data_IF_051770901170
#
_entry.id   IF_051770901170
#
_cell.length_a   1.000
_cell.length_b   1.000
_cell.length_c   1.000
_cell.angle_alpha   90.00
_cell.angle_beta   90.00
_cell.angle_gamma   90.00
#
_symmetry.space_group_name_H-M   'P 1'
#
loop_
_entity.id
_entity.type
_entity.pdbx_description
1 polymer ?
#
# COMPACT_ATOMS: atom_id res chain seq x y z
N UNK A 1 -36.85 -46.40 31.88
CA UNK A 1 -35.79 -45.27 32.70
C UNK A 1 -35.03 -45.58 33.12
N UNK A 2 -34.07 -45.54 32.11
CA UNK A 2 -32.66 -45.50 32.63
C UNK A 2 -31.77 -44.09 31.18
N UNK A 3 -31.90 -43.40 31.79
CA UNK A 3 -31.36 -41.90 30.50
C UNK A 3 -29.62 -42.26 30.54
N UNK A 4 -29.31 -42.52 29.40
CA UNK A 4 -27.89 -42.60 29.20
C UNK A 4 -27.42 -41.14 28.27
N UNK A 5 -26.34 -40.42 29.09
CA UNK A 5 -26.18 -38.96 28.29
C UNK A 5 -25.02 -39.26 27.43
N UNK A 6 -24.85 -38.75 26.29
CA UNK A 6 -23.95 -38.87 25.75
C UNK A 6 -22.61 -38.17 26.20
N UNK A 7 -21.61 -38.41 26.56
CA UNK A 7 -20.37 -37.91 26.73
C UNK A 7 -19.79 -37.22 26.26
N UNK A 8 -19.85 -35.89 26.42
CA UNK A 8 -18.53 -34.52 25.52
C UNK A 8 -17.21 -34.77 25.26
N UNK A 9 -17.08 -35.91 24.08
CA UNK A 9 -15.73 -35.61 24.10
C UNK A 9 -15.42 -34.08 23.12
N UNK A 10 -14.58 -33.29 24.03
CA UNK A 10 -13.58 -32.43 23.45
C UNK A 10 -12.81 -32.59 22.90
N UNK A 11 -12.91 -32.35 21.54
CA UNK A 11 -11.81 -32.13 20.18
C UNK A 11 -10.90 -31.44 20.63
N UNK A 12 -9.52 -31.94 21.51
CA UNK A 12 -7.94 -31.51 21.94
C UNK A 12 -8.11 -31.33 20.42
N UNK A 13 -7.95 -29.40 19.47
CA UNK A 13 -7.06 -29.42 18.57
C UNK A 13 -5.43 -29.59 18.99
N UNK A 14 -4.70 -30.88 18.33
CA UNK A 14 -3.56 -31.16 18.86
C UNK A 14 -2.66 -30.08 17.91
N UNK A 15 -1.99 -28.81 18.60
CA UNK A 15 -1.45 -28.33 17.25
C UNK A 15 -0.24 -28.36 16.62
N UNK A 16 -0.31 -29.38 15.55
CA UNK A 16 1.05 -29.98 15.04
C UNK A 16 2.08 -28.96 14.72
N UNK A 17 3.50 -29.32 15.34
CA UNK A 17 4.18 -28.44 15.60
C UNK A 17 4.78 -28.77 13.80
N UNK A 18 4.51 -27.20 13.18
CA UNK A 18 5.38 -27.07 11.63
C UNK A 18 6.74 -26.85 11.67
N UNK A 19 7.21 -27.14 11.29
CA UNK A 19 8.88 -27.22 11.24
C UNK A 19 9.01 -25.85 10.58
N UNK A 20 10.80 -24.91 10.75
CA UNK A 20 10.99 -23.56 10.38
C UNK A 20 10.98 -23.48 9.16
N UNK A 21 11.81 -25.08 8.69
CA UNK A 21 11.95 -25.08 7.04
C UNK A 21 10.75 -24.96 6.33
N UNK A 22 9.07 -25.34 6.78
CA UNK A 22 8.27 -25.00 6.11
C UNK A 22 7.38 -23.74 6.26
N UNK A 23 7.83 -23.05 7.27
CA UNK A 23 7.59 -21.74 7.29
C UNK A 23 8.46 -20.64 7.00
N UNK A 24 9.32 -21.28 6.31
CA UNK A 24 10.61 -20.10 5.74
C UNK A 24 10.41 -19.71 4.32
N UNK A 25 10.43 -18.96 3.32
CA UNK A 25 10.46 -18.52 1.98
C UNK A 25 11.32 -18.04 2.19
N UNK A 26 12.59 -18.35 0.62
CA UNK A 26 13.34 -17.26 -0.02
C UNK A 26 12.52 -16.29 -0.86
N UNK A 27 13.26 -15.10 -0.57
CA UNK A 27 12.68 -14.57 -1.73
C UNK A 27 14.38 -13.23 -1.44
N UNK A 28 14.90 -12.99 -2.92
CA UNK A 28 16.20 -12.45 -3.47
C UNK A 28 16.65 -13.16 -2.40
N UNK A 29 17.92 -11.78 -1.90
CA UNK A 29 19.28 -12.12 -1.06
C UNK A 29 18.18 -12.94 0.42
N UNK A 30 16.89 -12.42 0.72
CA UNK A 30 16.55 -13.18 1.99
C UNK A 30 16.09 -14.28 2.41
N UNK A 31 16.15 -14.45 3.02
CA UNK A 31 15.03 -15.10 4.16
C UNK A 31 14.17 -15.14 4.79
N UNK A 32 12.62 -15.01 4.83
CA UNK A 32 11.58 -14.47 5.34
C UNK A 32 10.62 -15.82 6.07
N UNK A 33 10.59 -15.72 7.65
CA UNK A 33 10.47 -16.77 8.51
C UNK A 33 9.03 -16.89 8.94
N UNK A 34 7.89 -17.20 9.19
CA UNK A 34 6.52 -17.05 10.08
C UNK A 34 7.21 -17.61 11.47
N UNK A 35 7.57 -16.56 12.07
CA UNK A 35 7.82 -16.77 13.79
C UNK A 35 6.61 -16.59 14.41
N UNK A 36 5.22 -16.90 14.22
CA UNK A 36 4.20 -16.33 14.64
C UNK A 36 3.90 -17.79 15.56
N UNK A 37 3.87 -17.31 16.96
CA UNK A 37 3.72 -18.27 18.14
C UNK A 37 4.75 -19.57 18.35
N UNK A 38 6.20 -19.00 17.28
CA UNK A 38 7.03 -20.00 17.78
C UNK A 38 8.30 -19.23 19.09
N UNK A 39 9.05 -20.21 19.77
CA UNK A 39 9.71 -19.92 21.02
C UNK A 39 11.01 -18.78 20.61
N UNK A 40 11.18 -17.65 20.41
CA UNK A 40 12.06 -16.60 20.32
C UNK A 40 13.44 -16.92 20.96
N UNK A 41 13.06 -17.31 22.30
CA UNK A 41 14.30 -17.32 23.15
C UNK A 41 15.57 -18.68 22.45
N UNK A 42 14.67 -20.00 22.00
CA UNK A 42 14.99 -20.99 21.15
C UNK A 42 15.79 -20.58 19.72
N UNK A 43 14.78 -19.60 18.94
CA UNK A 43 15.42 -19.45 17.98
C UNK A 43 16.52 -18.52 17.95
N UNK A 44 16.87 -17.31 18.66
CA UNK A 44 17.62 -16.50 18.57
C UNK A 44 19.38 -17.71 19.70
N UNK A 45 19.01 -18.43 20.16
CA UNK A 45 20.23 -19.17 20.55
C UNK A 45 20.52 -19.95 19.41
N UNK A 46 19.74 -20.88 18.81
CA UNK A 46 19.97 -21.50 17.61
C UNK A 46 20.86 -20.71 16.62
N UNK A 47 20.14 -19.45 16.24
CA UNK A 47 20.91 -18.81 15.10
C UNK A 47 22.43 -18.24 15.63
N UNK A 48 22.42 -17.72 16.90
CA UNK A 48 23.61 -16.89 17.65
C UNK A 48 24.72 -18.50 17.72
N UNK A 49 24.12 -19.19 17.81
CA UNK A 49 25.17 -20.90 17.13
C UNK A 49 25.66 -20.76 15.83
N UNK A 50 25.13 -19.96 15.01
CA UNK A 50 25.54 -20.22 13.42
C UNK A 50 26.17 -19.02 13.08
N UNK A 51 26.73 -18.30 13.86
CA UNK A 51 27.09 -17.48 13.69
C UNK A 51 26.26 -15.63 13.45
N UNK A 52 25.48 -15.70 13.42
CA UNK A 52 24.55 -14.62 13.56
C UNK A 52 24.34 -13.65 14.31
N UNK A 53 24.62 -12.14 14.22
CA UNK A 53 24.36 -11.08 14.70
C UNK A 53 23.09 -11.09 14.92
N UNK A 54 22.21 -10.45 15.78
CA UNK A 54 21.05 -10.56 16.52
C UNK A 54 20.45 -8.73 16.91
N UNK A 55 18.94 -8.86 16.09
CA UNK A 55 18.71 -7.62 16.17
C UNK A 55 16.98 -7.58 16.47
N UNK A 56 16.34 -6.94 17.32
CA UNK A 56 14.98 -7.14 17.65
C UNK A 56 14.51 -5.57 17.56
N UNK A 57 13.11 -6.20 16.84
CA UNK A 57 12.68 -4.94 16.78
C UNK A 57 11.55 -4.99 17.18
N UNK A 58 10.06 -4.36 17.42
CA UNK A 58 8.34 -4.46 18.02
C UNK A 58 7.92 -5.49 16.67
N UNK A 59 8.36 -5.71 15.47
CA UNK A 59 8.12 -6.26 14.61
C UNK A 59 8.67 -7.99 13.98
N UNK A 60 10.00 -7.95 14.19
CA UNK A 60 10.99 -8.44 13.63
C UNK A 60 12.24 -9.07 14.50
N UNK A 61 12.35 -10.15 14.25
CA UNK A 61 14.26 -10.53 14.53
C UNK A 61 15.09 -10.57 13.51
N UNK A 62 15.36 -9.91 13.14
CA UNK A 62 16.67 -9.63 12.09
C UNK A 62 17.64 -10.99 12.58
N UNK A 63 18.62 -11.65 12.07
CA UNK A 63 19.29 -12.48 12.03
C UNK A 63 20.76 -12.06 10.86
N UNK A 64 21.98 -11.85 10.99
CA UNK A 64 22.71 -10.92 9.40
C UNK A 64 24.27 -12.23 10.35
N UNK A 65 24.88 -12.12 8.96
CA UNK A 65 26.12 -12.46 8.95
C UNK A 65 26.68 -12.36 8.10
N UNK A 66 28.43 -12.29 7.37
CA UNK A 66 29.01 -12.47 6.31
C UNK A 66 28.46 -13.10 5.06
N UNK A 67 28.59 -14.97 5.77
CA UNK A 67 28.28 -16.02 5.06
C UNK A 67 26.89 -16.53 4.73
N UNK A 68 26.88 -16.62 3.35
CA UNK A 68 25.20 -17.20 2.86
C UNK A 68 24.47 -18.18 3.68
N UNK A 69 23.12 -18.36 4.00
CA UNK A 69 22.49 -17.12 3.83
C UNK A 69 22.75 -16.09 5.05
N UNK A 70 22.54 -14.61 4.11
CA UNK A 70 23.30 -13.88 4.97
C UNK A 70 22.24 -13.01 6.00
N UNK A 71 21.10 -12.60 5.13
CA UNK A 71 20.02 -12.34 5.83
C UNK A 71 18.90 -13.06 6.12
N UNK A 72 18.45 -13.32 7.51
CA UNK A 72 17.08 -13.75 8.08
C UNK A 72 16.10 -13.29 8.38
N UNK A 73 14.71 -12.92 7.85
CA UNK A 73 14.06 -12.04 8.84
C UNK A 73 12.90 -13.17 9.47
N UNK A 74 12.47 -12.65 10.65
CA UNK A 74 11.84 -13.56 11.26
C UNK A 74 10.52 -12.58 11.41
N UNK A 75 9.15 -13.05 11.21
CA UNK A 75 7.90 -11.70 11.74
C UNK A 75 7.45 -12.38 12.48
N UNK A 76 6.21 -11.88 13.10
CA UNK A 76 5.77 -12.49 14.35
C UNK A 76 3.88 -12.16 13.97
N UNK A 77 3.78 -11.53 12.88
CA UNK A 77 2.39 -11.08 12.50
C UNK A 77 1.44 -12.12 12.55
N UNK A 78 0.41 -12.53 13.02
CA UNK A 78 -0.62 -13.03 13.13
C UNK A 78 -1.66 -12.72 11.64
N UNK A 79 -2.07 -13.62 11.36
CA UNK A 79 -3.05 -13.57 9.88
C UNK A 79 -3.76 -12.54 9.33
N UNK A 80 -4.80 -12.41 10.76
CA UNK A 80 -5.21 -10.78 10.77
C UNK A 80 -4.79 -9.52 10.89
N UNK A 81 -3.01 -9.63 10.94
CA UNK A 81 -2.35 -8.72 10.95
C UNK A 81 -1.84 -7.98 10.33
N UNK A 82 -2.11 -8.74 9.37
CA UNK A 82 -1.08 -8.83 7.90
C UNK A 82 -2.22 -8.15 6.76
N UNK A 83 -1.96 -6.83 6.40
CA UNK A 83 -2.44 -5.72 5.71
C UNK A 83 -1.28 -4.72 5.52
N UNK A 84 -1.52 -3.81 4.60
CA UNK A 84 -0.70 -2.79 4.10
C UNK A 84 -0.01 -1.92 5.19
N UNK A 85 0.00 -2.18 6.69
CA UNK A 85 0.96 -1.65 7.98
C UNK A 85 2.68 -2.39 7.33
N UNK A 86 2.10 -3.89 6.87
CA UNK A 86 3.72 -4.43 6.89
C UNK A 86 4.46 -3.47 6.26
N UNK A 87 4.48 -2.70 5.26
CA UNK A 87 5.26 -2.38 4.31
C UNK A 87 6.07 -1.30 5.03
N UNK A 88 5.10 -0.39 5.74
CA UNK A 88 5.73 0.78 6.59
C UNK A 88 6.80 0.23 7.87
N UNK A 89 6.00 -0.98 8.59
CA UNK A 89 6.86 -1.50 9.73
C UNK A 89 8.25 -1.91 9.35
N UNK A 90 8.38 -2.60 7.67
CA UNK A 90 9.66 -2.98 6.98
C UNK A 90 10.63 -1.94 7.08
N UNK A 91 9.76 -0.51 6.70
CA UNK A 91 10.41 0.69 6.52
C UNK A 91 11.21 1.09 7.72
N UNK A 92 10.29 1.17 8.83
CA UNK A 92 10.62 2.29 10.20
C UNK A 92 11.76 1.07 10.56
N UNK A 93 11.45 -0.15 10.73
CA UNK A 93 12.34 -1.62 11.86
C UNK A 93 13.39 -1.86 11.06
N UNK A 94 13.59 -1.64 9.99
CA UNK A 94 14.46 -2.40 8.88
C UNK A 94 15.49 -1.64 8.07
N UNK A 95 15.08 -0.50 8.06
CA UNK A 95 16.16 0.44 7.36
C UNK A 95 17.55 1.21 8.38
N UNK A 96 17.29 1.29 9.55
CA UNK A 96 18.23 1.57 10.38
C UNK A 96 19.39 0.34 10.50
N UNK A 97 19.19 -0.68 9.87
CA UNK A 97 19.77 -1.67 9.84
C UNK A 97 20.64 -2.11 8.31
N UNK A 98 20.26 -1.46 7.74
CA UNK A 98 21.00 -1.67 6.30
C UNK A 98 19.89 -2.55 5.27
N UNK A 99 19.02 -2.87 5.21
CA UNK A 99 17.85 -4.16 4.95
C UNK A 99 17.22 -3.60 3.84
N UNK A 100 16.06 -2.61 4.15
CA UNK A 100 15.82 -1.85 3.48
C UNK A 100 16.46 -0.59 2.69
N UNK A 101 17.24 -1.13 1.78
CA UNK A 101 18.29 -0.30 0.83
C UNK A 101 17.58 0.92 -0.44
N UNK A 102 16.30 -0.11 -1.07
CA UNK A 102 15.45 0.21 -2.21
C UNK A 102 14.35 -0.27 -2.23
N UNK A 103 13.72 0.29 -3.06
CA UNK A 103 11.99 -0.55 -2.85
C UNK A 103 11.98 -1.42 -3.34
N UNK A 104 12.84 -2.41 -4.11
CA UNK A 104 12.93 -3.78 -4.49
C UNK A 104 13.50 -4.68 -3.35
N UNK A 105 13.96 -4.35 -2.35
CA UNK A 105 14.18 -5.11 -1.09
C UNK A 105 12.65 -4.99 -0.40
N UNK A 106 11.79 -3.81 -0.33
CA UNK A 106 10.91 -3.23 0.84
C UNK A 106 9.46 -4.72 -0.01
N UNK A 107 9.73 -4.52 -1.26
CA UNK A 107 8.86 -5.35 -2.32
C UNK A 107 9.10 -7.02 -1.96
N UNK A 108 10.21 -7.31 -1.94
CA UNK A 108 11.04 -8.79 -1.60
C UNK A 108 10.34 -9.09 -0.79
N UNK A 109 10.91 -8.40 0.47
CA UNK A 109 10.40 -9.06 1.60
C UNK A 109 9.06 -8.67 2.94
N UNK A 110 8.20 -7.75 1.80
CA UNK A 110 6.58 -7.83 1.68
C UNK A 110 5.97 -9.18 1.15
N UNK A 111 6.53 -9.49 -0.28
CA UNK A 111 5.92 -10.68 -0.71
C UNK A 111 6.32 -11.81 0.12
N UNK A 112 7.54 -11.97 0.47
CA UNK A 112 8.26 -13.04 1.69
C UNK A 112 6.92 -12.99 2.90
N UNK A 113 6.49 -11.72 3.37
CA UNK A 113 5.79 -11.65 4.44
C UNK A 113 4.36 -12.44 4.07
N UNK A 114 3.82 -11.46 3.13
CA UNK A 114 2.00 -11.99 2.97
C UNK A 114 2.43 -13.30 1.68
N UNK A 115 2.97 -13.60 0.37
CA UNK A 115 2.79 -14.93 -0.21
C UNK A 115 3.69 -16.21 0.51
N UNK A 116 4.75 -16.09 0.99
CA UNK A 116 5.42 -17.09 1.45
C UNK A 116 5.49 -17.55 2.89
N UNK A 117 4.78 -16.68 3.91
CA UNK A 117 4.60 -17.42 5.57
C UNK A 117 3.56 -17.95 5.75
N UNK A 118 2.27 -17.37 4.92
CA UNK A 118 1.20 -17.93 5.44
C UNK A 118 0.68 -19.10 4.66
N UNK A 119 0.27 -18.93 3.45
CA UNK A 119 0.07 -20.08 2.55
C UNK A 119 1.09 -20.54 1.76
N UNK A 120 2.16 -21.34 1.82
CA UNK A 120 3.07 -21.45 0.74
C UNK A 120 2.85 -22.05 -0.25
N UNK A 121 1.83 -23.29 -0.25
CA UNK A 121 1.50 -23.74 -1.11
C UNK A 121 0.67 -22.99 -1.93
N UNK A 122 -0.06 -21.63 -1.63
CA UNK A 122 -0.92 -21.52 -1.99
C UNK A 122 -0.95 -19.91 -1.68
N UNK A 123 -0.25 -18.93 -2.50
CA UNK A 123 0.08 -17.65 -3.01
C UNK A 123 -0.66 -16.45 -3.03
N UNK A 124 -1.71 -17.25 -4.03
CA UNK A 124 -2.65 -16.32 -4.38
C UNK A 124 -4.29 -16.09 -2.98
N UNK A 125 -4.39 -17.40 -2.12
CA UNK A 125 -5.07 -17.21 -1.16
C UNK A 125 -4.38 -15.90 -0.17
N UNK A 126 -3.12 -16.38 -0.06
CA UNK A 126 -2.32 -15.53 0.93
C UNK A 126 -2.39 -13.99 0.62
N UNK A 127 -2.61 -13.41 -0.99
CA UNK A 127 -2.49 -12.11 -1.15
C UNK A 127 -4.34 -11.43 -1.01
N UNK A 128 -5.13 -12.41 -1.09
CA UNK A 128 -6.28 -12.40 -0.70
C UNK A 128 -6.83 -11.79 0.72
N UNK A 129 -5.93 -12.88 1.95
CA UNK A 129 -6.17 -12.44 3.37
C UNK A 129 -5.70 -10.78 3.60
N UNK A 130 -4.53 -10.51 2.81
CA UNK A 130 -4.01 -9.30 3.15
C UNK A 130 -4.90 -8.47 2.08
N UNK A 131 -5.76 -8.56 1.26
CA UNK A 131 -6.73 -7.77 0.86
C UNK A 131 -7.87 -7.55 1.47
N UNK A 132 -8.07 -8.57 2.16
CA UNK A 132 -9.70 -8.67 2.96
C UNK A 132 -9.22 -7.94 3.92
N UNK A 133 -8.22 -7.83 4.58
CA UNK A 133 -7.63 -7.84 6.07
C UNK A 133 -7.81 -6.04 5.82
N UNK A 134 -6.88 -5.57 4.69
CA UNK A 134 -6.85 -4.18 4.40
C UNK A 134 -8.19 -3.36 4.04
N UNK A 135 -8.56 -3.89 3.44
CA UNK A 135 -10.38 -3.63 2.71
C UNK A 135 -10.95 -3.20 4.30
N UNK A 136 -10.96 -4.15 5.00
CA UNK A 136 -11.72 -4.09 5.87
C UNK A 136 -11.57 -3.50 7.06
N UNK A 137 -9.92 -3.09 7.03
CA UNK A 137 -9.11 -2.02 8.05
C UNK A 137 -9.63 -0.29 7.52
N UNK A 138 -9.56 -0.46 6.60
CA UNK A 138 -9.56 0.83 5.51
C UNK A 138 -11.53 0.95 5.52
N UNK A 139 -12.55 0.23 5.45
CA UNK A 139 -13.83 0.53 5.75
C UNK A 139 -14.33 0.85 7.33
N UNK A 140 -12.98 -0.09 7.85
CA UNK A 140 -13.44 0.87 9.73
C UNK A 140 -13.03 1.74 10.05
N UNK A 141 -12.05 2.27 9.40
CA UNK A 141 -11.28 3.80 9.75
C UNK A 141 -12.42 4.70 8.75
N UNK A 142 -13.08 4.36 7.46
CA UNK A 142 -13.65 5.44 6.93
C UNK A 142 -15.29 5.00 7.65
N UNK A 143 -15.99 4.39 8.79
CA UNK A 143 -16.69 4.64 9.16
C UNK A 143 -16.66 4.94 10.76
N UNK A 144 -15.82 5.27 11.18
CA UNK A 144 -15.42 5.84 12.59
C UNK A 144 -15.10 7.31 12.39
N UNK A 145 -15.62 8.38 13.44
CA UNK A 145 -15.82 9.40 12.86
C UNK A 145 -14.93 9.73 13.97
N UNK A 146 -13.58 10.38 12.90
CA UNK A 146 -12.22 11.02 13.56
C UNK A 146 -11.26 10.76 12.72
N UNK A 147 -10.72 12.25 12.62
CA UNK A 147 -9.33 12.42 11.47
C UNK A 147 -8.29 12.09 12.71
N UNK A 148 -7.65 11.25 12.93
CA UNK A 148 -6.55 10.64 14.00
C UNK A 148 -5.60 11.90 13.23
N UNK A 149 -4.90 12.50 14.07
CA UNK A 149 -3.21 12.97 13.99
C UNK A 149 -2.34 11.70 13.43
N UNK A 150 -1.66 12.14 12.29
CA UNK A 150 -0.79 11.25 11.97
C UNK A 150 0.05 11.61 11.65
N UNK A 151 1.37 10.84 11.93
CA UNK A 151 2.58 11.52 11.77
C UNK A 151 3.43 11.03 10.61
N UNK A 152 2.65 10.23 10.24
CA UNK A 152 3.49 9.07 8.96
C UNK A 152 2.55 8.51 8.07
N UNK A 153 2.56 9.15 6.82
CA UNK A 153 2.35 9.26 5.44
C UNK A 153 2.06 7.66 4.89
N UNK A 154 2.58 6.85 5.16
CA UNK A 154 2.55 5.28 4.65
C UNK A 154 2.17 4.02 5.45
N UNK A 155 1.22 4.73 6.42
CA UNK A 155 0.54 3.54 7.15
C UNK A 155 -0.82 3.67 6.51
N UNK A 156 -1.60 2.27 7.04
CA UNK A 156 -2.95 2.68 6.47
C UNK A 156 -3.88 3.39 6.82
N UNK A 157 -3.77 3.78 8.19
CA UNK A 157 -4.89 5.22 8.65
C UNK A 157 -4.59 6.36 7.94
N UNK A 158 -2.80 6.58 7.60
CA UNK A 158 -2.56 7.59 6.29
C UNK A 158 -3.55 7.54 5.17
N UNK A 159 -3.75 6.43 4.41
CA UNK A 159 -4.19 6.12 3.33
C UNK A 159 -5.74 6.06 3.70
N UNK A 160 -6.13 5.38 4.56
CA UNK A 160 -7.54 5.70 5.00
C UNK A 160 -8.45 6.92 5.14
N UNK A 161 -7.78 8.49 5.47
CA UNK A 161 -8.03 9.78 6.26
C UNK A 161 -7.67 9.99 4.76
N UNK A 162 -6.79 9.81 3.86
CA UNK A 162 -6.88 10.51 2.30
C UNK A 162 -7.81 10.03 1.55
N UNK A 163 -8.41 8.65 1.56
CA UNK A 163 -9.19 8.21 1.01
C UNK A 163 -10.44 8.81 1.33
N UNK A 164 -10.75 9.10 2.54
CA UNK A 164 -12.12 9.50 2.52
C UNK A 164 -11.95 11.27 2.37
N UNK A 165 -10.96 11.54 2.63
CA UNK A 165 -10.88 12.92 1.83
C UNK A 165 -11.01 12.76 0.20
N UNK A 166 -10.59 12.35 -0.44
CA UNK A 166 -11.15 12.04 -1.93
C UNK A 166 -12.21 11.89 -2.09
N UNK A 167 -13.06 11.12 -1.18
CA UNK A 167 -14.47 10.89 -1.16
C UNK A 167 -15.69 12.20 -1.29
N UNK A 168 -14.97 12.98 -0.04
CA UNK A 168 -15.58 13.99 -0.16
C UNK A 168 -15.10 15.39 -0.99
N UNK A 169 -14.23 15.07 -1.50
CA UNK A 169 -13.77 16.12 -2.66
C UNK A 169 -14.08 15.64 -4.26
N UNK A 170 -14.44 14.25 -4.34
CA UNK A 170 -15.13 13.55 -5.51
C UNK A 170 -16.59 14.33 -6.28
N UNK A 171 -16.54 14.43 -7.40
CA UNK A 171 -17.65 14.95 -8.14
C UNK A 171 -17.98 13.80 -9.48
N UNK A 172 -19.42 14.19 -10.30
CA UNK A 172 -19.88 13.69 -11.17
C UNK A 172 -19.62 11.86 -10.96
N UNK A 173 -19.69 11.02 -11.77
CA UNK A 173 -20.61 9.83 -12.00
C UNK A 173 -18.86 8.82 -12.29
N UNK A 174 -17.78 9.34 -13.07
CA UNK A 174 -16.82 8.46 -13.72
C UNK A 174 -15.68 8.69 -12.61
N UNK A 175 -14.98 7.92 -12.29
CA UNK A 175 -13.78 8.37 -11.62
C UNK A 175 -12.53 7.15 -12.05
N UNK A 176 -11.27 8.23 -12.33
CA UNK A 176 -10.24 7.62 -12.15
C UNK A 176 -8.86 7.46 -11.36
N UNK A 177 -8.45 6.32 -10.84
CA UNK A 177 -7.46 6.01 -9.95
C UNK A 177 -6.10 6.29 -10.49
N UNK A 178 -5.15 6.98 -10.68
CA UNK A 178 -4.14 6.69 -11.92
C UNK A 178 -2.98 6.71 -10.59
N UNK A 179 -2.20 5.23 -11.03
CA UNK A 179 -1.10 4.47 -10.29
C UNK A 179 -1.72 3.93 -9.21
N UNK A 180 -2.95 3.32 -9.15
CA UNK A 180 -3.99 2.64 -8.44
C UNK A 180 -3.39 2.01 -6.96
N UNK A 181 -2.17 1.40 -7.07
CA UNK A 181 -0.99 0.52 -6.67
C UNK A 181 -2.31 -0.44 -5.44
N UNK A 182 -2.39 -1.13 -6.04
CA UNK A 182 -3.82 -2.71 -4.88
C UNK A 182 -4.84 -2.11 -5.48
N UNK A 183 -5.43 -0.90 -5.99
CA UNK A 183 -6.70 0.02 -6.45
C UNK A 183 -7.74 -0.33 -5.49
N UNK A 184 -7.23 -0.29 -4.36
CA UNK A 184 -8.34 0.00 -2.79
C UNK A 184 -9.20 0.95 -2.94
N UNK A 185 -8.75 2.24 -3.27
CA UNK A 185 -9.45 3.35 -3.42
C UNK A 185 -10.81 3.39 -4.39
N UNK A 186 -10.63 2.99 -5.49
CA UNK A 186 -11.39 2.56 -6.69
C UNK A 186 -12.79 1.70 -6.07
N UNK A 187 -12.04 0.56 -5.16
CA UNK A 187 -13.15 -0.11 -4.28
C UNK A 187 -13.89 0.66 -3.71
N UNK A 188 -13.23 1.34 -2.98
CA UNK A 188 -13.88 2.06 -1.44
C UNK A 188 -15.38 3.06 -2.49
N UNK A 189 -14.67 3.80 -3.77
CA UNK A 189 -15.45 4.57 -4.25
C UNK A 189 -16.53 4.37 -4.57
N UNK A 190 -16.80 2.75 -5.51
CA UNK A 190 -17.65 2.19 -6.21
C UNK A 190 -18.29 1.57 -5.15
N UNK A 191 -18.07 0.91 -4.03
CA UNK A 191 -18.85 0.60 -2.81
C UNK A 191 -19.34 1.62 -1.84
N UNK A 192 -19.01 2.77 -1.79
CA UNK A 192 -19.25 3.74 -0.72
C UNK A 192 -20.07 5.05 -1.26
N UNK A 193 -20.03 5.48 -2.53
CA UNK A 193 -20.86 6.71 -3.19
C UNK A 193 -21.54 6.04 -4.02
N UNK A 194 -22.81 6.19 -3.76
CA UNK A 194 -23.94 5.56 -4.46
C UNK A 194 -24.21 6.82 -5.98
N UNK A 195 -23.48 7.95 -6.30
CA UNK A 195 -23.69 7.85 -7.84
C UNK A 195 -22.11 7.78 -8.28
N UNK A 196 -21.68 6.95 -8.00
CA UNK A 196 -20.43 6.33 -8.63
C UNK A 196 -21.03 5.51 -9.60
N UNK A 197 -21.30 5.54 -11.16
CA UNK A 197 -21.37 4.88 -12.00
C UNK A 197 -20.37 3.77 -12.52
N UNK A 198 -19.10 4.38 -12.39
CA UNK A 198 -17.78 3.96 -13.02
C UNK A 198 -16.56 4.46 -12.32
N UNK A 199 -15.98 3.48 -11.73
CA UNK A 199 -14.68 3.61 -10.77
C UNK A 199 -13.66 2.81 -11.78
N UNK A 200 -12.58 3.46 -12.54
CA UNK A 200 -10.98 2.55 -13.06
C UNK A 200 -10.05 3.21 -12.29
N UNK A 201 -9.31 1.99 -11.83
CA UNK A 201 -8.23 1.87 -11.32
C UNK A 201 -7.34 1.71 -12.34
N UNK A 202 -5.80 2.18 -12.77
CA UNK A 202 -5.28 1.86 -13.32
C UNK A 202 -3.42 1.52 -13.01
N UNK A 203 -2.73 0.87 -13.31
CA UNK A 203 -0.92 0.61 -13.03
C UNK A 203 -0.66 0.34 -13.91
N UNK A 204 0.68 0.48 -14.18
CA UNK A 204 1.58 -0.05 -14.86
C UNK A 204 1.95 -1.45 -14.88
N UNK A 205 1.77 -2.02 -13.66
CA UNK A 205 1.96 -3.35 -13.58
C UNK A 205 0.63 -3.80 -13.45
N UNK A 206 -0.13 -4.93 -14.43
CA UNK A 206 -1.15 -5.52 -13.87
C UNK A 206 -1.24 -6.33 -13.03
N UNK A 207 -0.09 -6.64 -12.11
CA UNK A 207 -0.43 -7.59 -10.87
C UNK A 207 -1.08 -7.40 -9.98
N UNK A 208 -0.77 -5.83 -9.61
CA UNK A 208 -0.96 -5.16 -8.57
C UNK A 208 -2.94 -5.07 -7.94
N UNK A 209 -3.65 -5.52 -9.41
CA UNK A 209 -4.93 -5.38 -9.21
C UNK A 209 -5.91 -6.71 -8.79
N UNK A 210 -5.20 -7.66 -8.85
CA UNK A 210 -5.36 -9.06 -9.05
C UNK A 210 -6.30 -9.31 -8.01
N UNK A 211 -5.76 -9.01 -6.79
CA UNK A 211 -6.83 -8.85 -5.16
C UNK A 211 -7.56 -7.85 -5.22
N UNK A 212 -7.61 -6.65 -5.56
CA UNK A 212 -9.26 -5.91 -5.95
C UNK A 212 -10.23 -6.55 -6.61
N UNK A 213 -9.82 -7.23 -8.01
CA UNK A 213 -10.37 -7.46 -8.86
C UNK A 213 -11.43 -8.79 -8.31
N UNK A 214 -10.58 -9.63 -7.28
CA UNK A 214 -11.50 -10.66 -6.68
C UNK A 214 -12.18 -9.97 -5.81
N UNK A 215 -12.00 -9.24 -5.19
CA UNK A 215 -12.73 -8.47 -4.03
C UNK A 215 -13.82 -7.78 -4.29
N UNK A 216 -13.64 -6.85 -5.74
CA UNK A 216 -14.93 -6.71 -6.39
C UNK A 216 -15.89 -7.56 -6.50
N UNK A 217 -15.88 -8.61 -7.17
CA UNK A 217 -16.48 -10.22 -7.55
C UNK A 217 -17.42 -10.10 -6.48
N UNK A 218 -16.69 -10.98 -5.33
CA UNK A 218 -16.94 -11.15 -3.78
C UNK A 218 -17.89 -9.85 -3.28
N UNK A 219 -17.86 -9.47 -3.52
CA UNK A 219 -18.95 -8.11 -3.07
C UNK A 219 -19.76 -7.70 -4.32
N UNK A 220 -20.06 -8.28 -5.42
CA UNK A 220 -20.73 -8.29 -6.60
C UNK A 220 -20.39 -6.26 -6.92
N UNK A 221 -19.48 -5.71 -7.00
CA UNK A 221 -19.33 -4.49 -7.48
C UNK A 221 -18.88 -4.47 -9.00
N UNK A 222 -20.08 -4.45 -9.82
CA UNK A 222 -19.60 -4.62 -10.96
C UNK A 222 -19.84 -2.92 -12.10
N UNK A 223 -19.64 -1.91 -10.81
CA UNK A 223 -19.00 -0.81 -11.48
C UNK A 223 -17.61 -0.40 -11.03
N UNK A 224 -16.59 -0.70 -10.54
CA UNK A 224 -15.35 -1.05 -11.03
C UNK A 224 -14.74 -2.06 -11.38
N UNK A 225 -13.60 -1.18 -12.47
CA UNK A 225 -12.71 -2.09 -13.75
C UNK A 225 -11.24 -1.27 -13.29
N UNK A 226 -10.17 -2.29 -13.70
CA UNK A 226 -9.01 -1.82 -13.51
C UNK A 226 -7.70 -2.21 -14.94
N UNK A 227 -7.05 -1.50 -15.09
CA UNK A 227 -6.45 -1.44 -16.98
C UNK A 227 -5.32 -0.94 -16.79
N UNK A 228 -4.18 -1.98 -17.31
CA UNK A 228 -3.02 -2.05 -17.24
C UNK A 228 -2.73 -0.62 -18.43
N UNK A 229 -2.21 0.61 -17.69
CA UNK A 229 -2.01 1.86 -18.47
C UNK A 229 -0.34 2.36 -17.76
N UNK A 230 0.75 3.18 -18.84
CA UNK A 230 1.68 3.49 -18.90
C UNK A 230 0.93 5.13 -18.78
N UNK A 231 1.26 5.72 -17.96
CA UNK A 231 1.11 7.51 -17.52
C UNK A 231 1.77 8.79 -18.51
N UNK A 232 3.15 8.02 -19.10
CA UNK A 232 3.39 8.59 -19.69
C UNK A 232 3.45 8.59 -21.35
N UNK A 233 2.10 7.62 -21.23
CA UNK A 233 1.95 6.76 -23.18
C UNK A 233 1.17 8.37 -23.76
N UNK A 234 1.73 8.51 -25.16
CA UNK A 234 1.25 9.51 -26.33
C UNK A 234 0.02 9.69 -26.36
N UNK A 235 -0.67 8.34 -26.47
CA UNK A 235 -2.07 7.72 -26.57
C UNK A 235 -3.12 7.44 -24.97
N UNK A 236 -2.56 8.52 -23.92
CA UNK A 236 -3.41 8.11 -22.87
C UNK A 236 -4.83 8.35 -22.82
N UNK A 237 -4.71 9.29 -23.55
CA UNK A 237 -6.26 9.83 -23.65
C UNK A 237 -7.59 8.56 -24.22
N UNK A 238 -6.94 7.91 -24.53
CA UNK A 238 -8.40 7.11 -25.07
C UNK A 238 -8.70 5.96 -24.03
N UNK A 239 -8.08 6.25 -22.81
CA UNK A 239 -8.18 5.34 -21.58
C UNK A 239 -9.82 5.92 -21.56
N UNK A 240 -10.24 7.84 -21.76
CA UNK A 240 -11.61 8.01 -22.09
C UNK A 240 -11.18 9.59 -20.68
N UNK A 241 -12.54 9.69 -20.60
CA UNK A 241 -12.87 11.56 -20.18
C UNK A 241 -13.59 10.73 -18.46
N UNK A 242 -13.27 11.59 -17.42
CA UNK A 242 -13.54 11.06 -16.06
C UNK A 242 -14.19 12.46 -14.99
N UNK A 243 -14.86 12.53 -14.50
CA UNK A 243 -15.29 13.37 -13.97
C UNK A 243 -14.60 14.01 -12.88
N UNK A 244 -13.66 12.90 -12.04
CA UNK A 244 -12.37 13.31 -11.23
C UNK A 244 -11.75 12.33 -11.63
N UNK A 245 -10.43 12.88 -11.41
CA UNK A 245 -9.05 11.97 -11.66
C UNK A 245 -8.46 11.96 -10.50
N UNK A 246 -7.48 10.91 -9.71
CA UNK A 246 -7.04 11.11 -8.93
C UNK A 246 -5.14 10.83 -9.18
N UNK A 247 -4.34 11.34 -8.63
CA UNK A 247 -2.99 10.92 -8.82
C UNK A 247 -2.40 10.77 -7.26
N UNK A 248 -2.76 10.08 -6.07
CA UNK A 248 -2.86 9.56 -4.94
C UNK A 248 -0.91 8.86 -4.49
N UNK A 249 -0.13 9.86 -4.56
CA UNK A 249 1.38 9.59 -4.13
C UNK A 249 2.09 8.67 -5.23
N UNK A 250 2.06 9.50 -6.67
CA UNK A 250 2.37 8.93 -7.80
C UNK A 250 3.63 10.22 -8.29
N UNK A 251 3.44 11.49 -8.31
CA UNK A 251 4.13 12.28 -8.87
C UNK A 251 5.32 11.97 -8.95
N UNK A 252 6.12 11.85 -7.43
CA UNK A 252 6.97 11.50 -6.77
C UNK A 252 8.30 10.17 -7.16
N UNK A 253 7.53 9.75 -8.10
CA UNK A 253 7.76 8.59 -8.67
C UNK A 253 8.49 8.87 -10.10
N UNK A 254 8.17 10.03 -11.02
CA UNK A 254 8.94 10.75 -11.80
C UNK A 254 9.87 11.33 -11.72
N UNK A 255 10.87 11.60 -13.01
CA UNK A 255 11.74 12.88 -13.52
C UNK A 255 10.58 14.42 -13.09
N UNK A 256 11.44 15.37 -12.96
CA UNK A 256 10.51 16.34 -13.17
C UNK A 256 10.37 16.56 -14.31
N UNK A 257 10.92 16.60 -15.54
CA UNK A 257 10.34 16.34 -17.10
C UNK A 257 9.12 15.18 -17.03
N UNK A 258 9.21 13.79 -16.49
CA UNK A 258 8.31 13.00 -17.14
C UNK A 258 7.11 13.56 -15.76
N UNK A 259 6.77 14.11 -14.58
CA UNK A 259 6.12 14.47 -13.89
C UNK A 259 4.83 15.27 -14.73
N UNK A 260 5.74 16.36 -15.46
CA UNK A 260 4.85 17.40 -16.57
C UNK A 260 4.02 16.92 -17.10
N UNK A 261 4.76 15.45 -18.02
CA UNK A 261 4.24 14.78 -18.82
C UNK A 261 3.03 13.86 -18.49
N UNK A 262 3.03 13.69 -17.30
CA UNK A 262 2.25 12.91 -16.82
C UNK A 262 0.41 13.85 -16.48
N UNK A 263 1.03 14.58 -15.76
CA UNK A 263 0.25 15.69 -15.54
C UNK A 263 -0.60 16.10 -16.28
N UNK A 264 0.17 16.69 -17.96
CA UNK A 264 -0.42 16.70 -19.09
C UNK A 264 -1.49 15.72 -19.51
N UNK A 265 -1.27 14.53 -19.29
CA UNK A 265 -2.14 13.25 -19.75
C UNK A 265 -3.43 12.92 -18.49
N UNK A 266 -3.17 13.14 -17.35
CA UNK A 266 -3.90 13.56 -16.35
C UNK A 266 -4.97 14.79 -16.39
N UNK A 267 -4.76 16.05 -16.89
CA UNK A 267 -5.25 16.93 -16.98
C UNK A 267 -6.56 16.56 -18.15
N UNK A 268 -5.53 16.41 -19.19
CA UNK A 268 -6.17 16.13 -20.76
C UNK A 268 -8.00 15.15 -20.30
N UNK A 269 -7.50 13.74 -19.34
CA UNK A 269 -8.26 13.13 -19.20
C UNK A 269 -9.77 13.49 -18.26
N UNK A 270 -9.71 14.58 -17.63
CA UNK A 270 -10.08 15.28 -16.19
C UNK A 270 -11.03 16.73 -16.80
N UNK A 271 -12.64 15.55 -16.35
CA UNK A 271 -13.97 16.61 -16.83
C UNK A 271 -13.66 18.09 -15.82
N UNK A 272 -14.13 17.35 -14.81
CA UNK A 272 -14.48 18.26 -13.23
C UNK A 272 -13.10 18.52 -12.39
N UNK A 273 -12.46 17.35 -12.23
CA UNK A 273 -11.68 17.34 -10.69
C UNK A 273 -10.25 16.83 -11.01
N UNK A 274 -9.46 17.07 -10.89
CA UNK A 274 -7.57 16.63 -10.76
C UNK A 274 -7.31 16.72 -9.33
N UNK A 275 -7.32 15.76 -8.73
CA UNK A 275 -6.60 15.31 -7.19
C UNK A 275 -5.26 14.76 -7.19
N UNK A 276 -4.62 15.46 -6.38
CA UNK A 276 -3.04 15.32 -6.54
C UNK A 276 -3.03 14.94 -4.65
N UNK A 277 -2.27 13.80 -4.40
CA UNK A 277 -1.21 13.44 -3.07
C UNK A 277 0.08 13.35 -3.27
N UNK A 278 1.05 14.28 -2.05
CA UNK A 278 2.31 14.00 -2.41
C UNK A 278 2.80 13.80 -0.87
N UNK A 279 4.05 12.51 -0.22
CA UNK A 279 4.49 13.08 0.52
C UNK A 279 5.07 14.57 0.95
N UNK A 280 5.33 14.80 2.52
CA UNK A 280 6.30 15.91 2.72
C UNK A 280 7.34 15.04 3.25
N UNK A 281 8.18 14.59 3.24
CA UNK A 281 8.96 13.83 3.71
C UNK A 281 9.84 14.62 4.47
N UNK A 282 9.65 14.57 5.80
CA UNK A 282 10.11 16.21 7.18
C UNK A 282 10.96 15.39 7.90
N UNK A 283 12.50 15.12 7.65
CA UNK A 283 13.38 14.93 8.64
C UNK A 283 13.95 16.37 8.56
N UNK A 284 13.58 16.81 10.41
CA UNK A 284 14.50 17.88 11.05
C UNK A 284 15.68 17.27 10.53
N UNK A 285 16.79 18.61 10.93
CA UNK A 285 18.28 18.71 10.43
C UNK A 285 18.73 17.51 9.52
N UNK A 286 18.30 16.74 8.50
CA UNK A 286 18.87 15.96 7.22
C UNK A 286 18.33 16.64 5.71
N UNK A 287 19.51 16.33 5.15
CA UNK A 287 19.49 16.72 3.40
C UNK A 287 17.53 16.25 3.14
N UNK A 288 17.45 17.33 2.05
CA UNK A 288 15.97 16.89 1.32
C UNK A 288 16.28 15.50 0.35
N UNK A 289 15.99 14.30 0.86
CA UNK A 289 16.67 13.59 0.11
C UNK A 289 15.29 12.52 -0.32
N UNK A 290 14.64 12.02 -1.21
CA UNK A 290 13.43 11.26 -1.70
C UNK A 290 13.39 9.84 -0.37
N UNK A 291 12.79 9.41 -0.39
CA UNK A 291 12.63 8.11 0.52
C UNK A 291 12.64 7.18 -0.75
N UNK A 292 13.85 6.77 -0.78
CA UNK A 292 14.23 5.30 -1.74
C UNK A 292 13.94 4.03 -1.03
N UNK A 293 13.38 4.12 -0.27
CA UNK A 293 12.74 2.52 -0.15
C UNK A 293 11.27 2.67 -0.71
N UNK A 294 10.66 3.59 -0.92
CA UNK A 294 9.56 3.77 -1.49
C UNK A 294 9.66 3.97 -3.14
N UNK A 295 11.04 4.19 -3.13
CA UNK A 295 11.12 4.31 -4.49
C UNK A 295 10.92 5.79 -5.19
N UNK A 296 10.94 6.65 -4.47
CA UNK A 296 10.74 7.91 -4.67
C UNK A 296 12.16 8.54 -5.26
N UNK A 297 11.59 9.61 -6.70
CA UNK A 297 12.61 10.04 -7.27
C UNK A 297 12.87 11.55 -6.82
N UNK A 298 11.83 12.04 -6.29
CA UNK A 298 12.00 13.49 -6.10
C UNK A 298 11.18 13.91 -4.86
N UNK A 299 11.53 15.04 -4.10
CA UNK A 299 11.24 15.45 -2.99
C UNK A 299 10.04 16.80 -3.53
N UNK A 300 8.98 16.77 -1.99
CA UNK A 300 8.14 17.62 -2.33
C UNK A 300 8.17 18.55 -1.49
N UNK A 301 7.82 19.63 -1.36
CA UNK A 301 7.52 20.05 -0.29
C UNK A 301 6.46 21.65 -0.84
N UNK A 302 5.48 22.10 -0.28
CA UNK A 302 4.46 23.00 -0.06
C UNK A 302 5.12 24.26 -1.12
N UNK A 303 5.87 24.70 -1.32
CA UNK A 303 5.87 25.58 -2.54
C UNK A 303 5.91 24.73 -3.69
N UNK A 304 6.98 23.75 -3.79
CA UNK A 304 7.23 22.88 -5.16
C UNK A 304 5.61 22.39 -5.47
N UNK A 305 4.55 21.75 -4.49
CA UNK A 305 3.34 21.35 -5.36
C UNK A 305 2.54 23.04 -5.23
N UNK A 306 2.74 24.21 -5.00
CA UNK A 306 2.15 25.04 -5.16
C UNK A 306 3.16 26.05 -6.76
N UNK A 307 3.95 25.38 -7.57
CA UNK A 307 4.71 25.72 -8.28
C UNK A 307 3.59 24.96 -9.61
N UNK A 308 3.56 23.46 -9.40
CA UNK A 308 2.58 22.36 -9.42
C UNK A 308 1.51 22.90 -10.08
N UNK A 309 0.61 23.24 -9.27
CA UNK A 309 -0.88 23.85 -9.48
C UNK A 309 -0.91 24.83 -10.40
N UNK A 310 0.00 26.08 -10.21
CA UNK A 310 0.37 27.13 -11.00
C UNK A 310 0.18 26.90 -12.36
N UNK A 311 0.95 25.57 -12.63
CA UNK A 311 1.69 25.48 -13.74
C UNK A 311 -0.07 24.49 -14.52
N UNK A 312 -0.60 23.99 -13.64
CA UNK A 312 -2.04 23.03 -14.15
C UNK A 312 -2.71 23.98 -14.79
N UNK A 313 -2.93 25.26 -13.92
CA UNK A 313 -3.53 26.52 -14.43
C UNK A 313 -3.34 26.84 -15.46
N UNK A 314 -2.12 27.75 -15.86
CA UNK A 314 -1.35 27.87 -17.19
C UNK A 314 -1.86 26.94 -18.28
N UNK A 315 -1.74 25.49 -18.10
CA UNK A 315 -2.23 24.81 -19.18
C UNK A 315 -3.88 24.57 -19.30
N UNK A 316 -4.29 25.03 -18.40
CA UNK A 316 -5.83 25.17 -18.52
C UNK A 316 -6.53 26.78 -18.84
N UNK A 317 -5.24 27.22 -19.36
CA UNK A 317 -5.49 28.70 -19.81
C UNK A 317 -6.08 29.56 -19.09
N UNK A 318 -6.11 29.10 -17.50
CA UNK A 318 -6.92 30.44 -16.08
C UNK A 318 -8.16 29.75 -16.09
N UNK A 319 -9.18 28.38 -17.18
CA UNK A 319 -10.17 28.03 -17.11
C UNK A 319 -10.25 27.18 -15.98
N UNK A 320 -9.48 27.00 -14.28
CA UNK A 320 -9.74 26.71 -13.64
C UNK A 320 -10.01 27.12 -12.17
N UNK A 321 -9.76 26.78 -11.11
CA UNK A 321 -8.73 26.94 -9.57
C UNK A 321 -8.44 25.78 -8.99
N UNK A 322 -7.67 26.19 -7.94
CA UNK A 322 -6.69 25.51 -7.19
C UNK A 322 -6.96 25.17 -5.68
N UNK A 323 -6.81 24.77 -5.27
CA UNK A 323 -6.92 24.53 -3.32
C UNK A 323 -5.66 23.76 -2.95
N UNK A 324 -5.08 24.10 -2.22
CA UNK A 324 -3.99 23.57 -1.21
C UNK A 324 -4.11 23.29 0.20
N UNK A 325 -4.13 21.93 0.83
CA UNK A 325 -4.69 21.80 1.97
C UNK A 325 -2.93 20.47 2.26
N UNK A 326 -2.73 21.06 3.66
CA UNK A 326 -1.46 20.21 4.76
C UNK A 326 -2.07 19.33 5.06
N UNK A 327 -2.34 17.92 4.16
CA UNK A 327 -2.90 16.72 5.13
C UNK A 327 -1.89 15.37 4.58
N UNK A 328 -1.51 15.36 5.74
CA UNK A 328 -0.83 14.09 5.16
C UNK A 328 0.08 14.32 4.34
N UNK A 329 0.38 14.98 4.17
CA UNK A 329 2.07 15.63 3.19
C UNK A 329 0.77 16.72 2.38
N UNK A 330 0.91 17.00 1.21
CA UNK A 330 0.26 17.59 0.40
C UNK A 330 -0.84 17.28 -0.66
N UNK A 331 -1.73 18.09 -0.38
CA UNK A 331 -3.29 17.75 -0.96
C UNK A 331 -3.13 19.08 -2.25
N UNK A 332 -3.41 18.57 -3.48
CA UNK A 332 -3.47 19.91 -4.47
C UNK A 332 -4.62 19.51 -5.80
N UNK A 333 -5.87 19.98 -4.92
CA UNK A 333 -7.10 20.04 -5.72
C UNK A 333 -7.33 20.87 -6.83
N UNK A 334 -7.19 20.48 -8.55
CA UNK A 334 -7.29 21.03 -9.34
C UNK A 334 -8.75 21.12 -9.94
N UNK A 335 -9.62 22.28 -9.84
CA UNK A 335 -11.13 22.35 -10.57
C UNK A 335 -11.23 22.91 -12.05
N UNK A 336 -11.56 22.68 -12.62
CA UNK A 336 -12.09 22.84 -14.54
C UNK A 336 -13.19 23.57 -14.12
N UNK A 337 -13.17 24.99 -14.72
CA UNK A 337 -15.02 25.80 -15.04
C UNK A 337 -15.82 24.77 -15.87
#
# INVERSE_FOLDING_TARGET
>A
MTESQPTLQTARHKTQKVSIQKRSVRVGGFIVVNGYRVNRTLLKERFALGGYQIHETPHFLLFQRLEAPSTILVHWFASEEIDTDVSHYLVQELKPFGVIASNQHLSELLTGIVGGTLYPDDVRRAWNYFGVNTLQRLLTFLSTAGTPSLKDYGTLSASATLYQRVCELCVGEYFLDAACNGGFLSLLLAERLPFVAKAVGIDIDPNVFVVAQKLAEERHLNNVQYLQADLLAEDFDQIGRFDTVTALHVIEHFSEEDMYRVLANLLRVTSHRLILAVPYEHEHDQPQEPEVAYGHRQFFSRPKLEAVGEWCLQQLQGAGRIWYEDFIGGLLLIERR
#
